data_IF_739305183093
#
_entry.id   IF_739305183093
#
_cell.length_a   1.000
_cell.length_b   1.000
_cell.length_c   1.000
_cell.angle_alpha   90.00
_cell.angle_beta   90.00
_cell.angle_gamma   90.00
#
_symmetry.space_group_name_H-M   'P 1'
#
loop_
_entity.id
_entity.type
_entity.pdbx_description
1 polymer ?
#
# COMPACT_ATOMS: atom_id res chain seq x y z
N UNK A 1 3.07 12.06 14.64
CA UNK A 1 3.10 11.64 13.79
C UNK A 1 3.95 10.69 13.64
N UNK A 2 4.26 9.34 12.57
CA UNK A 2 5.16 8.49 12.30
C UNK A 2 5.54 9.10 10.57
N UNK A 3 7.11 9.08 10.79
CA UNK A 3 7.25 9.20 9.28
C UNK A 3 7.71 8.79 8.31
N UNK A 4 7.90 7.86 7.61
CA UNK A 4 8.77 6.87 6.83
C UNK A 4 9.20 7.42 5.76
N UNK A 5 10.47 6.84 5.54
CA UNK A 5 11.28 7.11 3.97
C UNK A 5 11.06 6.20 3.23
N UNK A 6 11.58 5.78 1.66
CA UNK A 6 11.67 4.68 0.67
C UNK A 6 12.84 4.86 0.47
N UNK A 7 13.39 3.49 0.06
CA UNK A 7 14.75 3.38 -0.56
C UNK A 7 14.83 2.25 -1.77
N UNK A 8 14.97 2.29 -3.32
CA UNK A 8 15.19 1.14 -3.78
C UNK A 8 13.32 1.66 -4.62
N UNK A 9 13.66 0.96 -6.32
CA UNK A 9 12.71 1.20 -7.22
C UNK A 9 11.57 -0.72 -6.65
N UNK A 10 10.41 -0.19 -6.96
CA UNK A 10 9.43 -0.89 -6.84
C UNK A 10 9.46 -2.27 -8.09
N UNK A 11 9.97 -3.34 -7.95
CA UNK A 11 10.11 -4.21 -9.27
C UNK A 11 11.52 -3.78 -9.39
N UNK A 12 12.53 -3.39 -9.12
CA UNK A 12 13.90 -3.23 -9.40
C UNK A 12 14.86 -4.32 -8.48
N UNK A 13 15.86 -4.39 -8.24
CA UNK A 13 16.74 -4.93 -7.74
C UNK A 13 16.39 -4.74 -5.63
N UNK A 14 16.77 -5.45 -5.00
CA UNK A 14 16.94 -5.31 -3.66
C UNK A 14 17.52 -3.89 -3.05
N UNK A 15 17.39 -3.77 -2.04
CA UNK A 15 17.58 -2.38 -1.58
C UNK A 15 19.02 -3.26 -0.64
N UNK A 16 19.66 -2.09 -0.65
CA UNK A 16 21.01 -2.50 0.33
C UNK A 16 21.27 -2.18 1.28
N UNK A 17 22.24 -2.63 2.90
CA UNK A 17 22.60 -1.65 3.66
C UNK A 17 23.43 0.00 3.47
N UNK A 18 24.42 -0.27 2.47
CA UNK A 18 25.06 0.60 1.98
C UNK A 18 24.19 2.28 1.45
N UNK A 19 22.53 1.25 0.63
CA UNK A 19 21.66 2.53 -0.09
C UNK A 19 20.70 3.22 1.21
N UNK A 20 20.38 2.47 2.13
CA UNK A 20 19.71 2.10 3.29
C UNK A 20 20.91 3.60 4.48
N UNK A 21 22.19 3.35 4.70
CA UNK A 21 22.82 4.04 5.61
C UNK A 21 22.72 5.47 4.56
N UNK A 22 23.24 5.70 3.20
CA UNK A 22 23.64 6.92 2.36
C UNK A 22 22.53 7.75 2.91
N UNK A 23 21.31 7.30 2.22
CA UNK A 23 19.89 7.97 2.27
C UNK A 23 19.49 7.99 3.60
N UNK A 24 19.38 7.26 4.95
CA UNK A 24 19.24 8.25 6.18
C UNK A 24 20.33 9.05 6.53
N UNK A 25 21.45 8.93 6.24
CA UNK A 25 22.76 10.08 7.32
C UNK A 25 22.50 10.77 6.18
N UNK A 26 22.02 11.43 5.04
CA UNK A 26 21.30 12.58 4.27
C UNK A 26 20.37 13.40 4.39
N UNK A 27 19.53 12.49 4.71
CA UNK A 27 18.36 12.96 5.26
C UNK A 27 18.70 13.24 6.55
N UNK A 28 19.03 13.17 7.78
CA UNK A 28 19.53 13.46 8.92
C UNK A 28 20.19 14.97 9.11
N UNK A 29 21.37 14.90 8.38
CA UNK A 29 21.63 16.29 8.19
C UNK A 29 21.20 17.02 7.68
N UNK A 30 20.32 16.71 6.81
CA UNK A 30 19.57 18.22 6.24
C UNK A 30 18.62 18.48 7.13
N UNK A 31 18.01 17.52 7.53
CA UNK A 31 16.92 17.77 8.86
C UNK A 31 17.94 18.33 10.18
N UNK A 32 18.84 18.48 10.62
CA UNK A 32 19.77 18.47 11.49
C UNK A 32 19.85 20.39 11.02
N UNK A 33 19.63 20.60 9.86
CA UNK A 33 20.14 22.08 9.30
C UNK A 33 19.25 22.87 9.11
N UNK A 34 17.89 22.15 8.37
CA UNK A 34 16.50 23.17 8.38
C UNK A 34 15.82 23.06 9.08
N UNK A 35 15.86 22.30 10.03
CA UNK A 35 14.83 22.15 11.31
C UNK A 35 15.28 21.75 12.45
N UNK A 36 16.33 22.08 12.75
CA UNK A 36 16.56 21.41 14.67
C UNK A 36 16.20 20.93 15.55
N UNK A 37 16.13 20.25 16.07
CA UNK A 37 15.43 19.15 17.22
C UNK A 37 14.00 18.78 16.76
N UNK A 38 13.66 18.48 15.54
CA UNK A 38 13.13 18.52 15.32
C UNK A 38 13.04 16.69 14.99
N UNK A 39 12.30 15.74 15.00
CA UNK A 39 11.64 14.18 15.44
C UNK A 39 11.94 13.96 13.76
N UNK A 40 13.53 13.22 13.31
CA UNK A 40 13.21 12.58 11.67
C UNK A 40 12.20 11.24 11.82
N UNK A 41 12.38 10.81 10.62
CA UNK A 41 11.55 9.44 9.92
C UNK A 41 12.08 7.94 11.25
N UNK A 42 10.99 7.19 11.74
CA UNK A 42 10.77 6.33 12.55
C UNK A 42 10.54 4.97 11.80
N UNK A 43 10.46 5.19 10.41
CA UNK A 43 10.75 3.93 10.06
C UNK A 43 11.25 3.63 8.52
N UNK A 44 11.82 2.94 7.70
CA UNK A 44 11.97 2.85 6.11
C UNK A 44 11.63 1.95 5.45
N UNK A 45 11.14 1.69 4.71
CA UNK A 45 10.49 1.05 3.58
C UNK A 45 11.82 0.77 2.71
N UNK A 46 11.74 -0.61 2.32
CA UNK A 46 12.80 -1.08 1.17
C UNK A 46 12.21 -2.26 0.17
N UNK A 47 13.41 -2.08 -0.79
CA UNK A 47 12.72 -3.03 -1.66
C UNK A 47 13.15 -4.89 -1.78
N UNK A 48 12.57 -5.55 -1.32
CA UNK A 48 12.98 -7.00 -1.68
C UNK A 48 12.61 -7.75 -2.40
N UNK A 49 12.03 -7.74 -3.46
CA UNK A 49 11.90 -8.27 -4.91
C UNK A 49 10.64 -8.26 -4.92
N UNK A 50 9.58 -7.67 -4.50
CA UNK A 50 8.27 -7.63 -4.82
C UNK A 50 7.81 -6.51 -5.62
N UNK A 51 6.76 -6.54 -6.36
CA UNK A 51 6.35 -5.72 -7.31
C UNK A 51 4.93 -5.26 -6.82
N UNK A 52 4.42 -4.01 -7.16
CA UNK A 52 2.95 -3.37 -6.56
C UNK A 52 1.93 -4.45 -7.55
N UNK A 53 1.08 -4.99 -6.52
CA UNK A 53 0.07 -5.80 -7.60
C UNK A 53 0.40 -7.06 -8.27
N UNK A 54 1.59 -7.17 -8.08
CA UNK A 54 2.03 -8.47 -8.75
C UNK A 54 1.89 -8.37 -10.01
N UNK A 55 2.60 -9.66 -10.85
CA UNK A 55 2.57 -9.64 -12.80
C UNK A 55 1.39 -10.95 -12.41
N UNK A 56 0.48 -9.94 -13.49
CA UNK A 56 -0.99 -10.79 -13.82
C UNK A 56 -0.42 -11.44 -14.99
N UNK A 57 -0.82 -12.77 -15.12
CA UNK A 57 -0.40 -14.00 -16.41
C UNK A 57 -1.40 -13.95 -17.57
N UNK A 58 -1.06 -14.85 -18.86
CA UNK A 58 -2.94 -14.41 -19.25
C UNK A 58 -3.99 -15.43 -19.16
N UNK A 59 -3.59 -16.14 -18.37
CA UNK A 59 -4.31 -17.42 -17.62
C UNK A 59 -5.26 -16.31 -16.77
N UNK A 60 -4.75 -15.23 -16.33
CA UNK A 60 -5.69 -14.26 -15.06
C UNK A 60 -4.71 -14.42 -13.56
N UNK A 61 -4.02 -15.61 -13.94
CA UNK A 61 -3.49 -15.71 -12.21
C UNK A 61 -2.06 -14.85 -11.79
N UNK A 62 -1.56 -14.65 -10.95
CA UNK A 62 -0.39 -13.79 -10.62
C UNK A 62 0.97 -14.93 -9.99
N UNK A 63 1.82 -13.89 -11.23
CA UNK A 63 3.41 -14.66 -10.98
C UNK A 63 3.69 -14.77 -9.51
N UNK A 64 3.64 -16.29 -9.16
CA UNK A 64 5.04 -15.92 -7.78
C UNK A 64 5.92 -14.87 -7.53
N UNK A 65 5.77 -14.40 -6.35
CA UNK A 65 6.63 -13.50 -6.14
C UNK A 65 7.28 -14.11 -5.23
N UNK A 66 8.96 -14.14 -4.72
CA UNK A 66 9.63 -14.50 -4.55
C UNK A 66 10.53 -13.24 -4.21
N UNK A 67 10.14 -13.54 -2.48
CA UNK A 67 10.35 -12.32 -1.65
C UNK A 67 11.75 -12.55 -0.66
N UNK A 68 12.53 -11.97 -0.85
CA UNK A 68 13.65 -12.29 -0.09
C UNK A 68 13.93 -11.73 1.41
N UNK A 69 13.29 -12.86 2.38
CA UNK A 69 13.24 -12.17 3.58
C UNK A 69 14.62 -12.38 4.59
N UNK A 70 15.64 -12.48 4.32
CA UNK A 70 17.09 -12.06 4.53
C UNK A 70 17.56 -10.65 4.45
N UNK A 71 16.91 -10.25 2.87
CA UNK A 71 17.53 -8.58 2.91
C UNK A 71 16.33 -7.66 3.91
N UNK A 72 15.23 -8.06 4.31
CA UNK A 72 14.13 -7.68 4.99
C UNK A 72 14.63 -7.73 6.36
N UNK A 73 15.43 -8.70 7.01
CA UNK A 73 15.77 -9.16 8.45
C UNK A 73 16.74 -8.25 8.64
N UNK A 74 17.49 -8.21 7.52
CA UNK A 74 19.30 -7.82 8.07
C UNK A 74 18.83 -6.09 7.76
N UNK A 75 17.76 -5.35 7.23
CA UNK A 75 17.80 -4.53 6.71
C UNK A 75 16.58 -3.47 8.04
N UNK A 76 16.58 -4.16 8.39
CA UNK A 76 15.03 -4.01 9.74
C UNK A 76 16.19 -4.01 10.99
N UNK A 77 16.75 -4.82 11.11
CA UNK A 77 17.68 -4.74 12.19
C UNK A 77 18.63 -3.51 12.03
N UNK A 78 19.60 -3.40 11.00
CA UNK A 78 20.34 -2.37 10.73
C UNK A 78 19.78 -0.54 11.22
N UNK A 79 18.35 -0.43 10.68
CA UNK A 79 17.30 0.29 10.98
C UNK A 79 17.22 0.75 12.08
N UNK A 80 17.07 -0.42 12.95
CA UNK A 80 16.57 -0.35 14.06
C UNK A 80 17.95 -0.01 15.40
N UNK A 81 18.91 -1.02 14.65
CA UNK A 81 19.99 -0.57 15.79
C UNK A 81 20.47 0.96 15.40
N UNK A 82 21.43 1.00 14.69
CA UNK A 82 21.54 2.18 14.03
C UNK A 82 20.99 3.76 14.35
N UNK A 83 20.08 3.46 13.85
CA UNK A 83 18.78 5.20 13.50
C UNK A 83 17.90 4.97 14.76
N UNK A 84 17.26 3.90 15.19
CA UNK A 84 16.24 3.75 16.24
C UNK A 84 15.19 3.50 15.47
N UNK A 85 14.97 3.36 15.08
CA UNK A 85 13.83 3.12 13.76
C UNK A 85 13.04 2.03 14.34
N UNK A 86 11.48 1.85 13.82
CA UNK A 86 10.72 0.94 14.47
C UNK A 86 11.00 -0.01 13.32
N UNK A 87 11.80 -0.22 12.37
CA UNK A 87 12.04 -1.38 11.69
C UNK A 87 11.85 -0.80 9.75
N UNK A 88 11.67 -1.58 9.44
CA UNK A 88 11.61 -1.93 8.12
C UNK A 88 10.32 -2.20 7.50
N UNK A 89 9.63 -1.56 6.69
CA UNK A 89 8.45 -1.28 6.13
C UNK A 89 8.55 -2.70 4.62
N UNK A 90 7.48 -3.06 4.56
CA UNK A 90 7.12 -3.89 3.09
C UNK A 90 6.35 -3.49 2.39
N UNK A 91 6.34 -3.27 1.51
CA UNK A 91 5.63 -2.99 0.23
C UNK A 91 4.90 -4.18 -0.65
N UNK A 92 4.19 -4.39 -1.48
CA UNK A 92 3.93 -4.75 -2.66
C UNK A 92 3.46 -6.61 -2.42
N UNK A 93 3.29 -6.47 -1.48
CA UNK A 93 2.85 -8.05 -0.57
C UNK A 93 1.29 -8.28 -0.97
N UNK A 94 1.02 -7.91 -1.42
CA UNK A 94 -1.03 -8.18 -1.70
C UNK A 94 -0.81 -9.55 -2.61
N UNK A 95 -0.12 -9.82 -3.42
CA UNK A 95 -0.02 -11.08 -4.05
C UNK A 95 0.95 -12.01 -3.05
N UNK A 96 1.31 -11.51 -2.21
CA UNK A 96 1.74 -13.06 -1.55
C UNK A 96 1.03 -14.60 -1.18
N UNK A 97 1.28 -15.58 -1.08
CA UNK A 97 0.72 -16.68 -0.36
C UNK A 97 0.22 -16.38 1.17
N UNK A 98 -0.79 -16.75 1.51
CA UNK A 98 -0.94 -16.51 3.09
C UNK A 98 -0.21 -16.52 3.92
N UNK A 99 0.25 -17.80 4.17
CA UNK A 99 0.93 -18.26 4.89
C UNK A 99 2.42 -18.38 5.10
N UNK A 100 2.62 -16.89 4.21
CA UNK A 100 3.82 -16.16 4.57
C UNK A 100 3.46 -14.95 5.78
N UNK A 101 2.74 -14.83 5.76
CA UNK A 101 2.37 -13.04 6.48
C UNK A 101 3.38 -13.59 7.85
N UNK A 102 2.87 -14.54 8.48
CA UNK A 102 3.56 -15.00 9.62
C UNK A 102 5.15 -14.09 9.78
N UNK A 103 5.68 -14.10 9.11
CA UNK A 103 6.88 -14.25 8.51
C UNK A 103 7.74 -12.78 8.92
N UNK A 104 6.41 -11.82 8.65
CA UNK A 104 6.75 -10.32 8.78
C UNK A 104 7.24 -9.91 10.12
N UNK A 105 6.46 -10.07 11.17
CA UNK A 105 6.83 -10.10 12.46
C UNK A 105 8.16 -10.57 12.92
N UNK A 106 8.41 -12.19 12.38
CA UNK A 106 9.79 -12.16 12.85
C UNK A 106 10.88 -12.05 12.42
N UNK A 107 10.64 -11.17 11.04
CA UNK A 107 11.94 -11.06 10.15
C UNK A 107 12.18 -9.22 11.04
N UNK A 108 11.43 -9.09 11.68
CA UNK A 108 11.15 -7.81 12.20
C UNK A 108 10.53 -6.46 11.12
N UNK A 109 10.00 -6.69 10.44
CA UNK A 109 9.30 -5.75 9.39
C UNK A 109 7.76 -5.14 10.63
N UNK A 110 8.34 -3.84 10.67
CA UNK A 110 7.26 -2.70 11.47
C UNK A 110 5.64 -2.53 10.68
N UNK A 111 5.88 -2.78 9.62
CA UNK A 111 4.69 -2.43 8.73
C UNK A 111 4.63 -2.84 7.71
N UNK A 112 3.35 -3.53 6.99
CA UNK A 112 2.91 -3.84 5.64
C UNK A 112 2.52 -3.06 5.27
N UNK A 113 2.24 -2.81 3.85
CA UNK A 113 1.20 -2.06 2.80
C UNK A 113 0.56 -3.15 2.11
N UNK A 114 -0.87 -3.03 2.35
CA UNK A 114 -1.37 -3.46 1.11
C UNK A 114 -3.33 -2.86 0.42
N UNK A 115 -3.09 -3.30 -0.51
CA UNK A 115 -3.81 -2.87 -1.36
C UNK A 115 -4.08 -3.03 -2.54
N UNK A 116 -4.05 -3.68 -3.16
CA UNK A 116 -4.41 -4.70 -4.58
C UNK A 116 -5.21 -5.77 -4.14
N UNK A 117 -5.02 -6.53 -3.24
CA UNK A 117 -5.69 -7.30 -2.66
C UNK A 117 -7.04 -7.49 -2.28
N UNK A 118 -7.35 -6.06 -1.52
CA UNK A 118 -8.44 -5.23 -1.61
C UNK A 118 -9.37 -5.16 -2.45
N UNK A 119 -8.90 -4.44 -3.65
CA UNK A 119 -9.42 -4.07 -4.38
C UNK A 119 -9.95 -5.45 -5.34
N UNK A 120 -9.22 -6.34 -5.48
CA UNK A 120 -9.37 -7.65 -6.14
C UNK A 120 -10.36 -8.55 -5.47
N UNK A 121 -10.23 -8.23 -3.99
CA UNK A 121 -11.58 -8.88 -3.62
C UNK A 121 -12.72 -8.41 -3.56
N UNK A 122 -13.15 -7.00 -3.64
CA UNK A 122 -14.36 -6.54 -4.53
C UNK A 122 -14.58 -6.36 -5.43
N UNK A 123 -13.77 -6.24 -6.68
CA UNK A 123 -13.82 -6.67 -7.87
C UNK A 123 -14.58 -7.94 -8.60
N UNK A 124 -13.98 -9.03 -7.58
CA UNK A 124 -14.02 -10.30 -8.03
C UNK A 124 -14.56 -10.84 -6.99
N UNK A 125 -15.46 -10.17 -6.00
CA UNK A 125 -16.72 -10.76 -5.28
C UNK A 125 -17.38 -11.34 -5.70
N UNK A 126 -18.23 -12.74 -6.15
CA UNK A 126 -19.62 -13.46 -6.31
C UNK A 126 -20.92 -11.98 -6.51
N UNK A 127 -20.99 -11.33 -5.26
CA UNK A 127 -22.00 -10.42 -5.28
C UNK A 127 -21.81 -9.27 -6.03
N UNK A 128 -20.76 -9.03 -6.44
CA UNK A 128 -20.46 -7.65 -7.16
C UNK A 128 -21.33 -7.25 -8.15
N UNK A 129 -22.02 -6.57 -8.70
CA UNK A 129 -23.04 -6.04 -9.56
C UNK A 129 -22.20 -6.08 -10.78
N UNK A 130 -22.83 -7.34 -11.77
CA UNK A 130 -22.04 -7.76 -13.34
C UNK A 130 -22.38 -6.21 -14.42
N UNK A 131 -23.59 -6.03 -13.81
CA UNK A 131 -23.45 -4.47 -15.06
C UNK A 131 -22.63 -3.56 -14.15
N UNK A 132 -22.44 -2.84 -13.34
CA UNK A 132 -21.82 -1.76 -12.89
C UNK A 132 -20.16 -2.42 -13.35
N UNK A 133 -19.91 -3.79 -12.90
CA UNK A 133 -18.72 -4.26 -13.66
C UNK A 133 -18.30 -4.18 -15.16
N UNK A 134 -19.24 -4.21 -15.74
CA UNK A 134 -19.40 -4.18 -17.39
C UNK A 134 -19.17 -2.87 -17.24
N UNK A 135 -20.15 -1.77 -17.55
CA UNK A 135 -20.05 -0.55 -17.37
C UNK A 135 -18.65 0.01 -17.04
N UNK A 136 -18.42 -0.28 -16.20
CA UNK A 136 -16.73 -0.02 -15.52
C UNK A 136 -15.53 -0.13 -16.89
N UNK A 137 -15.81 -1.49 -17.06
CA UNK A 137 -14.64 -1.95 -17.63
C UNK A 137 -14.56 -1.35 -19.27
N UNK A 138 -16.22 -1.23 -19.88
CA UNK A 138 -16.73 -0.65 -20.98
C UNK A 138 -15.71 0.64 -20.98
N UNK A 139 -15.71 1.91 -19.73
CA UNK A 139 -15.59 2.94 -19.92
C UNK A 139 -13.75 2.46 -19.61
N UNK A 140 -12.84 2.08 -19.02
CA UNK A 140 -11.64 1.48 -18.60
C UNK A 140 -11.06 1.02 -20.38
N UNK A 141 -11.30 0.74 -20.90
CA UNK A 141 -11.24 0.27 -22.58
C UNK A 141 -10.87 1.56 -22.81
N UNK A 142 -11.68 2.82 -23.20
CA UNK A 142 -11.63 4.08 -23.58
C UNK A 142 -10.54 4.61 -23.10
N UNK A 143 -10.83 5.28 -21.57
CA UNK A 143 -10.00 5.93 -20.89
C UNK A 143 -8.55 5.53 -20.94
N UNK A 144 -8.38 4.33 -20.86
CA UNK A 144 -7.17 3.81 -20.08
C UNK A 144 -6.35 2.79 -21.55
N UNK A 145 -6.95 3.08 -22.78
CA UNK A 145 -6.18 2.16 -23.78
C UNK A 145 -4.94 2.68 -23.95
N UNK A 146 -4.18 3.63 -23.56
CA UNK A 146 -2.70 4.12 -24.00
C UNK A 146 -1.92 3.06 -22.71
N UNK A 147 -2.34 2.27 -21.65
CA UNK A 147 -2.00 1.34 -20.79
C UNK A 147 -1.80 -0.06 -21.56
N UNK A 148 -2.72 -0.36 -22.27
CA UNK A 148 -2.65 -1.85 -22.65
C UNK A 148 -1.75 -1.78 -24.00
N UNK A 149 -0.97 -3.29 -23.61
CA UNK A 149 0.76 -3.76 -23.83
C UNK A 149 -0.38 -4.42 -25.56
N UNK A 150 0.32 -4.26 -26.35
CA UNK A 150 -0.38 -5.34 -27.58
C UNK A 150 -0.61 -6.77 -27.47
N UNK A 151 0.31 -7.53 -26.37
CA UNK A 151 0.06 -8.75 -25.77
C UNK A 151 -0.77 -8.90 -24.56
N UNK A 152 -1.80 -7.56 -24.01
CA UNK A 152 -2.46 -8.05 -22.54
C UNK A 152 -3.44 -8.87 -23.36
N UNK A 153 -3.90 -9.55 -22.61
CA UNK A 153 -5.35 -10.42 -22.29
C UNK A 153 -6.55 -8.97 -21.97
N UNK A 154 -7.42 -9.01 -21.91
CA UNK A 154 -8.61 -8.32 -21.60
C UNK A 154 -8.11 -8.67 -19.66
N UNK A 155 -8.15 -9.51 -19.40
CA UNK A 155 -7.68 -10.03 -18.16
C UNK A 155 -6.78 -9.31 -17.20
N UNK A 156 -5.25 -9.08 -17.93
CA UNK A 156 -4.49 -8.61 -17.41
C UNK A 156 -4.51 -6.88 -17.49
N UNK A 157 -5.56 -6.67 -18.77
CA UNK A 157 -5.78 -5.22 -19.11
C UNK A 157 -6.45 -4.79 -17.61
N UNK A 158 -7.45 -5.18 -17.16
CA UNK A 158 -8.03 -4.75 -16.26
C UNK A 158 -7.80 -4.58 -14.79
N UNK A 159 -7.13 -6.21 -14.65
CA UNK A 159 -6.62 -6.08 -13.40
C UNK A 159 -5.35 -4.71 -13.25
N UNK A 160 -4.95 -4.74 -13.93
CA UNK A 160 -3.99 -3.41 -14.26
C UNK A 160 -4.73 -1.88 -13.72
N UNK A 161 -5.40 -1.71 -14.80
CA UNK A 161 -6.42 -0.55 -14.02
C UNK A 161 -7.73 -0.34 -13.96
N UNK A 162 -8.10 -1.22 -12.95
CA UNK A 162 -9.72 -1.24 -12.77
C UNK A 162 -9.08 -0.22 -11.03
N UNK A 163 -8.10 -0.42 -10.49
CA UNK A 163 -7.77 0.45 -9.36
C UNK A 163 -8.29 2.00 -9.77
N UNK A 164 -8.13 2.65 -11.11
CA UNK A 164 -8.74 4.01 -11.52
C UNK A 164 -10.37 4.32 -11.80
N UNK A 165 -11.19 3.32 -11.23
CA UNK A 165 -12.33 3.22 -10.99
C UNK A 165 -13.01 3.93 -9.54
N UNK A 166 -12.13 3.58 -9.17
CA UNK A 166 -12.24 3.81 -7.32
C UNK A 166 -13.02 5.66 -6.43
N UNK A 167 -11.94 6.07 -7.75
CA UNK A 167 -12.45 7.37 -8.15
C UNK A 167 -13.62 7.72 -8.76
N UNK A 168 -13.52 7.60 -9.80
CA UNK A 168 -14.87 7.88 -10.59
C UNK A 168 -16.17 7.05 -10.11
N UNK A 169 -15.65 6.32 -9.88
CA UNK A 169 -17.07 5.52 -9.83
C UNK A 169 -17.44 5.50 -8.62
N UNK A 170 -17.07 6.33 -7.68
CA UNK A 170 -17.50 6.69 -6.01
C UNK A 170 -18.86 6.19 -5.74
N UNK A 171 -19.57 7.06 -6.42
CA UNK A 171 -20.91 6.91 -5.85
C UNK A 171 -22.05 5.76 -6.21
N UNK A 172 -21.51 5.42 -7.72
CA UNK A 172 -22.37 3.85 -7.80
C UNK A 172 -21.58 2.61 -6.88
N UNK A 173 -20.51 2.81 -6.60
CA UNK A 173 -19.78 1.84 -5.37
C UNK A 173 -20.16 2.07 -4.16
N UNK A 174 -20.24 3.19 -3.50
CA UNK A 174 -21.28 3.06 -2.26
C UNK A 174 -22.65 3.13 -2.57
N UNK A 175 -22.72 3.38 -3.78
CA UNK A 175 -24.33 3.34 -3.67
C UNK A 175 -25.22 1.98 -4.16
N UNK A 176 -24.36 0.79 -4.47
CA UNK A 176 -24.34 -0.64 -4.00
C UNK A 176 -25.42 -0.90 -3.15
N UNK A 177 -26.19 -1.88 -3.16
CA UNK A 177 -27.82 -2.23 -2.59
C UNK A 177 -26.46 -2.99 -0.84
N UNK A 178 -27.61 -2.31 -0.02
CA UNK A 178 -26.81 -2.89 1.07
C UNK A 178 -26.45 -4.32 1.44
N UNK A 179 -27.24 -5.24 0.78
CA UNK A 179 -26.88 -6.35 1.01
C UNK A 179 -25.21 -6.86 0.25
N UNK A 180 -25.20 -6.30 -0.81
CA UNK A 180 -23.98 -6.60 -1.63
C UNK A 180 -22.77 -6.04 -0.74
N UNK A 181 -22.88 -4.79 -0.48
CA UNK A 181 -21.98 -3.91 0.79
C UNK A 181 -21.45 -4.51 1.79
N UNK A 182 -22.35 -5.00 2.69
CA UNK A 182 -22.43 -6.26 3.26
C UNK A 182 -21.55 -7.67 3.24
N UNK A 183 -21.95 -8.38 1.98
CA UNK A 183 -21.54 -9.69 1.61
C UNK A 183 -19.90 -9.46 1.67
N UNK A 184 -19.55 -8.33 0.64
CA UNK A 184 -18.46 -7.80 0.09
C UNK A 184 -17.67 -7.58 1.72
N UNK A 185 -18.28 -6.85 2.71
CA UNK A 185 -17.28 -6.59 4.06
C UNK A 185 -17.29 -7.47 4.61
N UNK A 186 -18.41 -8.29 4.83
CA UNK A 186 -17.84 -9.49 5.61
C UNK A 186 -16.37 -10.43 4.85
N UNK A 187 -16.09 -10.69 3.57
CA UNK A 187 -15.31 -10.94 3.31
C UNK A 187 -13.81 -10.08 3.27
N UNK A 188 -13.97 -8.85 3.36
CA UNK A 188 -13.03 -8.01 3.86
C UNK A 188 -12.74 -8.68 5.24
N UNK A 189 -13.80 -8.13 6.34
CA UNK A 189 -13.61 -8.66 7.65
C UNK A 189 -12.27 -9.73 8.23
N UNK A 190 -12.85 -10.90 7.83
CA UNK A 190 -12.39 -12.35 7.52
C UNK A 190 -10.95 -12.07 7.29
N UNK A 191 -10.52 -11.27 5.72
CA UNK A 191 -9.45 -11.56 5.77
C UNK A 191 -8.85 -9.99 6.46
N UNK A 192 -9.02 -9.28 6.77
CA UNK A 192 -8.45 -8.21 8.33
C UNK A 192 -8.01 -9.01 9.30
N UNK A 193 -8.79 -9.66 9.34
CA UNK A 193 -8.97 -10.37 10.70
C UNK A 193 -7.88 -11.21 10.70
N UNK A 194 -7.60 -12.56 9.70
CA UNK A 194 -6.60 -13.39 9.31
C UNK A 194 -5.05 -12.56 9.18
N UNK A 195 -5.11 -11.28 8.57
CA UNK A 195 -4.11 -10.46 8.32
C UNK A 195 -3.36 -10.28 9.55
N UNK A 196 -4.27 -9.03 10.70
CA UNK A 196 -4.20 -8.82 11.92
C UNK A 196 -3.48 -10.25 12.68
N UNK A 197 -4.09 -11.19 12.59
CA UNK A 197 -3.47 -12.77 13.20
C UNK A 197 -1.99 -12.62 13.35
N UNK A 198 -1.93 -12.90 11.70
CA UNK A 198 -0.31 -13.52 11.18
C UNK A 198 0.42 -11.89 11.33
N UNK A 199 -0.14 -10.97 11.39
CA UNK A 199 1.03 -9.79 11.44
C UNK A 199 0.97 -9.88 13.57
N UNK A 200 0.55 -10.33 13.80
CA UNK A 200 0.91 -10.53 15.76
C UNK A 200 0.31 -8.84 15.87
N UNK A 201 -1.00 -8.15 15.24
CA UNK A 201 -1.44 -7.04 15.40
C UNK A 201 -2.67 -7.36 16.24
N UNK A 202 -3.58 -8.27 16.17
CA UNK A 202 -4.58 -8.41 17.09
C UNK A 202 -4.36 -8.70 18.90
N UNK A 203 -5.01 -8.12 19.29
CA UNK A 203 -5.05 -7.64 21.09
C UNK A 203 -3.84 -6.61 21.54
N UNK A 204 -3.69 -5.94 20.75
CA UNK A 204 -2.83 -4.88 20.78
C UNK A 204 -3.54 -3.12 21.34
N UNK A 205 -5.08 -3.72 21.83
CA UNK A 205 -5.86 -2.33 22.03
C UNK A 205 -5.30 -1.76 23.23
N UNK A 206 -4.81 -2.44 24.40
CA UNK A 206 -3.79 -2.06 25.43
C UNK A 206 -2.67 -1.09 24.96
N UNK A 207 -1.57 -1.92 24.29
CA UNK A 207 -0.67 -1.00 23.77
C UNK A 207 -0.93 0.40 23.09
N UNK A 208 -1.57 0.36 22.24
CA UNK A 208 -2.34 1.29 21.50
C UNK A 208 -3.07 2.10 22.33
N UNK A 209 -3.13 1.82 23.32
CA UNK A 209 -4.30 3.03 24.10
C UNK A 209 -2.71 4.20 25.09
N UNK A 210 -1.82 3.11 25.15
CA UNK A 210 -0.97 3.62 26.13
C UNK A 210 0.04 4.59 25.32
N UNK A 211 0.29 4.16 24.29
CA UNK A 211 1.23 4.90 23.24
C UNK A 211 0.88 5.74 22.60
N UNK A 212 0.06 4.77 21.87
CA UNK A 212 -1.09 6.04 20.71
C UNK A 212 -2.35 6.73 21.21
N UNK A 213 -2.19 7.28 22.44
CA UNK A 213 -3.50 8.21 23.02
C UNK A 213 -4.36 8.95 21.72
N UNK A 214 -5.51 8.42 21.79
CA UNK A 214 -6.38 9.54 20.80
C UNK A 214 -6.46 10.59 20.72
N UNK A 215 -5.88 11.73 19.99
CA UNK A 215 -5.69 13.33 20.42
C UNK A 215 -6.85 13.74 19.31
N UNK A 216 -8.06 14.02 19.78
CA UNK A 216 -8.91 14.94 18.83
C UNK A 216 -8.40 15.73 18.16
N UNK A 217 -8.24 15.89 16.86
CA UNK A 217 -8.16 16.67 15.74
C UNK A 217 -9.14 17.72 15.50
N UNK A 218 -9.40 18.85 15.13
CA UNK A 218 -10.39 19.57 14.21
C UNK A 218 -10.21 19.59 12.83
N UNK A 219 -10.96 18.91 11.90
CA UNK A 219 -10.96 19.10 10.83
C UNK A 219 -10.34 20.53 10.37
N UNK A 220 -9.72 20.84 9.36
CA UNK A 220 -9.24 22.45 9.22
C UNK A 220 -11.18 22.57 8.49
N UNK A 221 -11.91 23.75 8.83
CA UNK A 221 -12.75 24.11 7.91
C UNK A 221 -12.28 24.53 6.78
N UNK A 222 -12.89 24.23 5.49
CA UNK A 222 -12.15 24.48 4.05
C UNK A 222 -12.46 26.33 4.50
N UNK A 223 -11.55 27.21 4.86
CA UNK A 223 -11.36 28.22 5.09
C UNK A 223 -11.74 29.15 3.75
N UNK A 224 -12.57 29.85 3.38
CA UNK A 224 -12.76 30.47 1.79
C UNK A 224 -11.86 30.86 1.47
N UNK A 225 -11.18 31.38 2.52
CA UNK A 225 -9.21 31.93 1.72
C UNK A 225 -8.51 31.52 1.18
N UNK A 226 -8.95 29.80 1.41
CA UNK A 226 -7.86 28.48 0.34
C UNK A 226 -8.67 28.58 -1.15
N UNK A 227 -9.15 29.94 -1.50
CA UNK A 227 -9.45 30.05 -3.14
C UNK A 227 -8.24 30.26 -3.64
N UNK A 228 -9.04 29.35 -4.98
CA UNK A 228 -8.56 29.17 -6.30
C UNK A 228 -6.73 28.85 -5.62
N UNK A 229 -7.02 27.30 -5.05
CA UNK A 229 -5.81 26.85 -5.60
C UNK A 229 -5.31 26.67 -7.35
N UNK A 230 -3.64 26.86 -6.86
CA UNK A 230 -2.81 25.99 -8.10
C UNK A 230 -3.58 25.32 -8.68
N UNK A 231 -3.49 25.07 -9.84
CA UNK A 231 -3.94 24.59 -10.96
C UNK A 231 -3.85 23.04 -10.91
N UNK A 232 -4.27 22.28 -11.23
CA UNK A 232 -4.38 20.58 -10.49
C UNK A 232 -2.47 20.65 -10.92
N UNK A 233 -1.97 20.26 -9.57
CA UNK A 233 -0.68 19.74 -9.01
C UNK A 233 -0.64 18.72 -10.36
N UNK A 234 0.39 18.64 -10.81
CA UNK A 234 1.32 17.97 -11.52
C UNK A 234 1.46 16.47 -10.69
N UNK A 235 0.73 15.46 -10.48
CA UNK A 235 1.15 14.42 -10.17
C UNK A 235 1.54 12.81 -11.03
N UNK A 236 1.97 13.48 -12.13
CA UNK A 236 2.72 12.43 -13.04
C UNK A 236 3.73 11.53 -12.11
N UNK A 237 4.08 10.89 -11.65
CA UNK A 237 5.16 10.02 -10.93
C UNK A 237 4.48 9.68 -9.83
N UNK A 238 3.75 10.47 -8.95
CA UNK A 238 2.90 9.85 -7.81
C UNK A 238 2.14 8.71 -7.44
N UNK A 239 2.10 7.79 -8.45
CA UNK A 239 1.53 6.52 -8.38
C UNK A 239 2.33 5.68 -7.80
N UNK A 240 1.78 5.44 -6.52
CA UNK A 240 2.15 4.01 -5.97
C UNK A 240 1.49 2.57 -6.40
#
# INVERSE_FOLDING_TARGET
MSVGGEIGEVGGKNSTAEELEAFVDVFNAALAKSAPGKPGMSKISIQTGTSHGGIPLPDGTIAKVKLDFDTLESLSKLSREKYGFAGAVQHGASTLPSELFGEFPKRGACEIHLATEFQNMIFDHPAFPTDLKNTIYAKLRETEAGERKATDTDEQFFYKTRKKALGGWKKELWGMAPSVRQAIGEALEQRFTFLLTQLKANQTSEVAAKYCPFVPGSFPTADASMGAGKGPEDVTGLSD
#
